data_IF_550888245894
#
_entry.id   IF_550888245894
#
_cell.length_a   1.000
_cell.length_b   1.000
_cell.length_c   1.000
_cell.angle_alpha   90.00
_cell.angle_beta   90.00
_cell.angle_gamma   90.00
#
_symmetry.space_group_name_H-M   'P 1'
#
loop_
_entity.id
_entity.type
_entity.pdbx_description
1 polymer ?
#
# COMPACT_ATOMS: atom_id res chain seq x y z
N UNK A 1 12.93 5.50 -8.86
CA UNK A 1 11.91 5.33 -9.63
C UNK A 1 11.57 3.57 -9.60
N UNK A 2 12.11 2.88 -9.98
CA UNK A 2 12.19 1.53 -10.16
C UNK A 2 11.69 0.88 -9.10
N UNK A 3 12.09 1.54 -7.71
CA UNK A 3 11.99 0.36 -6.05
C UNK A 3 10.12 0.90 -6.32
N UNK A 4 9.75 2.08 -6.36
CA UNK A 4 8.12 2.40 -6.35
C UNK A 4 7.36 2.08 -7.03
N UNK A 5 7.56 1.58 -8.53
CA UNK A 5 6.41 0.87 -9.21
C UNK A 5 6.62 -0.67 -8.79
N UNK A 6 8.03 -1.18 -8.51
CA UNK A 6 7.76 -2.19 -7.77
C UNK A 6 6.91 -2.92 -6.60
N UNK A 7 7.33 -1.78 -5.77
CA UNK A 7 6.27 -1.67 -4.55
C UNK A 7 4.55 -2.10 -4.54
N UNK A 8 4.30 -0.75 -5.95
CA UNK A 8 2.54 -0.43 -6.31
C UNK A 8 2.52 -1.72 -6.75
N UNK A 9 3.49 -2.65 -7.66
CA UNK A 9 2.87 -3.69 -8.36
C UNK A 9 2.65 -4.84 -6.96
N UNK A 10 3.39 -5.63 -6.09
CA UNK A 10 3.13 -6.03 -4.74
C UNK A 10 1.98 -5.72 -4.53
N UNK A 11 1.78 -4.15 -3.99
CA UNK A 11 0.73 -4.23 -3.26
C UNK A 11 -0.87 -4.61 -3.82
N UNK A 12 -0.55 -4.39 -5.28
CA UNK A 12 -2.06 -4.66 -5.95
C UNK A 12 -1.92 -6.46 -6.09
N UNK A 13 -1.01 -7.10 -6.19
CA UNK A 13 -0.78 -8.54 -6.40
C UNK A 13 -1.71 -9.16 -4.93
N UNK A 14 -1.70 -8.43 -3.74
CA UNK A 14 -1.53 -8.49 -2.09
C UNK A 14 -3.48 -8.45 -1.93
N UNK A 15 -3.53 -7.71 -2.61
CA UNK A 15 -5.30 -7.10 -3.18
C UNK A 15 -6.43 -8.04 -3.18
N UNK A 16 -5.73 -9.05 -4.27
CA UNK A 16 -6.36 -10.18 -4.84
C UNK A 16 -7.55 -9.57 -5.85
N UNK A 17 -7.08 -8.42 -6.70
CA UNK A 17 -7.88 -7.91 -7.97
C UNK A 17 -6.87 -7.32 -8.84
N UNK A 18 -7.15 -8.40 -9.98
CA UNK A 18 -6.68 -7.77 -11.34
C UNK A 18 -6.86 -6.37 -11.21
N UNK A 19 -6.77 -5.71 -10.95
CA UNK A 19 -6.56 -4.54 -11.13
C UNK A 19 -5.85 -4.54 -12.44
N UNK A 20 -6.20 -4.76 -13.66
CA UNK A 20 -5.61 -4.23 -14.89
C UNK A 20 -5.07 -2.73 -14.89
N UNK A 21 -4.17 -2.90 -14.16
CA UNK A 21 -2.66 -1.72 -14.37
C UNK A 21 -2.47 -1.87 -15.68
N UNK A 22 -3.11 -0.80 -16.75
CA UNK A 22 -2.34 -0.91 -17.87
C UNK A 22 -0.72 -0.30 -17.51
N UNK A 23 0.68 -1.17 -18.01
CA UNK A 23 1.61 -0.79 -17.62
C UNK A 23 1.83 0.27 -18.27
N UNK A 24 1.31 1.41 -19.19
CA UNK A 24 1.80 2.59 -19.59
C UNK A 24 1.20 3.58 -18.53
N UNK A 25 0.96 3.47 -17.42
CA UNK A 25 0.93 4.77 -16.78
C UNK A 25 2.36 4.96 -15.68
N UNK A 26 1.87 6.21 -15.50
CA UNK A 26 3.06 6.61 -14.32
C UNK A 26 3.10 6.50 -12.58
N UNK A 27 3.80 6.37 -12.30
CA UNK A 27 3.68 6.19 -10.41
C UNK A 27 2.76 6.77 -9.94
N UNK A 28 2.34 8.55 -9.94
CA UNK A 28 1.30 9.16 -9.77
C UNK A 28 0.17 8.50 -10.04
N UNK A 29 -0.24 8.39 -11.19
CA UNK A 29 -1.37 7.74 -11.51
C UNK A 29 -1.76 6.30 -11.16
N UNK A 30 -0.66 5.83 -11.05
CA UNK A 30 -1.12 4.37 -10.08
C UNK A 30 -1.54 4.34 -8.82
N UNK A 31 -0.28 5.65 -8.42
CA UNK A 31 -1.08 5.31 -6.93
C UNK A 31 -2.40 6.38 -6.89
N UNK A 32 -2.91 7.12 -7.51
CA UNK A 32 -4.33 7.32 -7.67
C UNK A 32 -5.14 6.63 -7.53
N UNK A 33 -4.84 6.03 -8.64
CA UNK A 33 -6.05 4.29 -8.91
C UNK A 33 -6.03 3.50 -7.57
N UNK A 34 -5.03 3.65 -6.66
CA UNK A 34 -4.59 2.60 -5.85
C UNK A 34 -5.39 3.67 -4.62
N UNK A 35 -5.43 4.67 -4.24
CA UNK A 35 -6.22 5.51 -3.69
C UNK A 35 -7.81 5.54 -3.77
N UNK A 36 -8.41 5.64 -5.41
CA UNK A 36 -9.49 5.53 -5.48
C UNK A 36 -9.97 4.49 -5.26
N UNK A 37 -9.31 3.10 -5.28
CA UNK A 37 -9.78 1.76 -4.83
C UNK A 37 -9.66 1.71 -3.57
N UNK A 38 -9.06 2.11 -2.88
CA UNK A 38 -9.21 2.16 -0.73
C UNK A 38 -10.55 2.68 -0.85
N UNK A 39 -10.66 4.04 -1.48
CA UNK A 39 -11.85 4.76 -1.23
C UNK A 39 -13.24 4.03 -1.46
N UNK A 40 -13.29 3.14 -2.40
CA UNK A 40 -14.23 2.49 -2.87
C UNK A 40 -14.37 1.42 -1.68
N UNK A 41 -13.30 0.82 -1.04
CA UNK A 41 -13.86 -0.36 -0.22
C UNK A 41 -13.85 0.62 1.26
N UNK A 42 -13.76 1.77 1.18
CA UNK A 42 -13.88 2.22 2.66
C UNK A 42 -15.93 2.41 2.30
N UNK A 43 -16.52 2.87 1.07
CA UNK A 43 -17.86 3.11 1.20
C UNK A 43 -18.64 1.77 0.89
N UNK A 44 -17.94 0.98 0.26
CA UNK A 44 -18.60 -0.32 -0.52
C UNK A 44 -18.47 -1.90 0.55
N UNK A 45 -16.81 -1.76 0.82
CA UNK A 45 -16.23 -3.38 1.49
C UNK A 45 -15.42 -2.94 2.82
N UNK A 46 -15.65 -1.99 4.08
CA UNK A 46 -15.10 -1.75 4.78
C UNK A 46 -14.27 -3.52 5.47
N UNK A 47 -14.90 -4.12 5.77
CA UNK A 47 -14.49 -5.55 5.88
C UNK A 47 -13.44 -6.21 5.14
N UNK A 48 -13.50 -5.81 4.06
CA UNK A 48 -12.49 -6.62 3.21
C UNK A 48 -11.30 -5.44 3.11
N UNK A 49 -11.63 -4.10 3.53
CA UNK A 49 -10.28 -3.34 3.59
C UNK A 49 -9.94 -3.62 4.76
N UNK A 50 -10.05 -3.99 5.76
CA UNK A 50 -9.57 -4.46 6.88
C UNK A 50 -8.73 -5.49 6.72
N UNK A 51 -9.45 -6.23 6.44
CA UNK A 51 -9.17 -7.99 5.79
C UNK A 51 -7.52 -7.45 5.41
N UNK A 52 -7.35 -6.60 4.30
CA UNK A 52 -6.09 -6.48 3.20
C UNK A 52 -5.34 -5.62 4.49
N UNK A 53 -5.24 -4.71 5.34
CA UNK A 53 -4.94 -3.93 6.14
C UNK A 53 -4.08 -5.01 7.19
N UNK A 54 -5.01 -5.82 7.94
CA UNK A 54 -4.24 -7.22 8.67
C UNK A 54 -2.95 -7.92 7.51
N UNK A 55 -3.07 -8.18 6.38
CA UNK A 55 -2.49 -8.94 5.95
C UNK A 55 -1.04 -8.40 5.16
N UNK A 56 -0.92 -7.19 5.57
CA UNK A 56 0.17 -6.47 5.06
C UNK A 56 0.91 -5.67 6.39
N UNK A 57 0.70 -6.28 7.74
CA UNK A 57 1.06 -5.80 8.62
C UNK A 57 0.62 -4.44 9.60
N UNK A 58 -0.29 -3.77 9.08
CA UNK A 58 -0.84 -2.96 9.56
C UNK A 58 -2.10 -3.02 10.55
N UNK A 59 -1.81 -3.02 11.51
CA UNK A 59 -2.77 -2.91 12.71
C UNK A 59 -3.72 -1.63 13.09
N UNK A 60 -4.94 -2.11 13.68
CA UNK A 60 -5.80 -0.99 13.81
C UNK A 60 -5.40 0.00 14.54
N UNK A 61 -4.45 -0.08 15.75
CA UNK A 61 -4.12 1.47 16.03
C UNK A 61 -2.95 1.89 15.64
N UNK A 62 -2.04 1.30 14.43
CA UNK A 62 -1.27 2.18 13.68
C UNK A 62 -1.98 2.63 12.38
N UNK A 63 -3.52 2.50 12.17
CA UNK A 63 -4.26 2.92 11.03
C UNK A 63 -4.85 4.32 12.12
N UNK A 64 -5.15 4.18 13.11
CA UNK A 64 -5.87 5.42 14.37
C UNK A 64 -5.07 6.26 14.39
N UNK A 65 -3.45 5.71 14.90
CA UNK A 65 -2.38 7.05 14.58
C UNK A 65 -1.91 7.54 13.21
N UNK A 66 -1.96 6.96 12.50
CA UNK A 66 -2.26 7.46 10.92
C UNK A 66 -3.48 8.48 10.38
N UNK A 67 -4.33 8.66 10.58
CA UNK A 67 -5.22 8.61 10.47
C UNK A 67 -5.48 10.31 11.57
N UNK A 68 -4.63 10.40 12.77
CA UNK A 68 -5.37 11.30 13.84
C UNK A 68 -3.82 12.56 13.55
N UNK A 69 -2.38 11.33 12.91
CA UNK A 69 -1.41 12.35 12.26
C UNK A 69 -1.76 13.45 10.75
N UNK A 70 -2.91 12.62 10.34
CA UNK A 70 -3.00 13.21 9.17
C UNK A 70 -4.44 13.83 9.06
N UNK A 71 -4.81 14.41 9.93
CA UNK A 71 -6.57 15.28 10.07
C UNK A 71 -6.72 15.98 8.38
N UNK A 72 -5.91 16.40 8.00
CA UNK A 72 -6.31 17.11 6.63
C UNK A 72 -6.13 16.57 5.31
N UNK A 73 -5.75 15.30 5.30
CA UNK A 73 -5.63 14.60 4.19
C UNK A 73 -6.63 13.34 3.87
N UNK A 74 -6.95 13.04 3.00
CA UNK A 74 -8.07 12.09 2.55
C UNK A 74 -7.59 10.45 3.24
N UNK A 75 -8.75 10.04 4.08
CA UNK A 75 -8.63 8.87 4.46
C UNK A 75 -7.41 7.69 3.73
N UNK A 76 -8.69 7.57 2.37
CA UNK A 76 -8.10 6.65 1.48
C UNK A 76 -6.87 7.31 0.96
N UNK A 77 -6.24 8.14 1.29
CA UNK A 77 -4.70 8.60 0.70
C UNK A 77 -3.97 8.10 1.65
N UNK A 78 -4.49 8.45 3.58
CA UNK A 78 -3.49 7.78 4.60
C UNK A 78 -3.05 6.41 4.54
N UNK A 79 -4.22 5.38 3.80
CA UNK A 79 -4.34 4.12 4.16
C UNK A 79 -3.25 3.84 2.67
N UNK A 80 -3.84 4.14 1.26
CA UNK A 80 -2.98 3.85 0.16
C UNK A 80 -1.35 4.21 0.35
N UNK A 81 -0.92 5.15 1.36
CA UNK A 81 0.46 5.65 1.77
C UNK A 81 0.88 4.65 2.41
N UNK A 82 0.28 4.15 3.45
CA UNK A 82 0.49 3.05 4.18
C UNK A 82 0.71 1.80 3.64
N UNK A 83 0.05 0.51 2.81
CA UNK A 83 0.45 -0.09 1.97
C UNK A 83 1.65 -0.22 1.48
N UNK A 84 2.10 1.43 0.77
CA UNK A 84 3.07 1.68 0.16
C UNK A 84 4.01 1.71 0.86
N UNK A 85 4.43 2.26 1.75
CA UNK A 85 5.56 2.68 2.97
C UNK A 85 6.13 1.00 2.92
N UNK A 86 4.94 0.16 3.55
CA UNK A 86 5.12 -1.01 3.99
C UNK A 86 5.62 -1.92 3.34
N UNK A 87 5.57 -1.92 2.15
CA UNK A 87 6.15 -2.85 0.80
C UNK A 87 7.29 -2.32 0.51
N UNK A 88 7.38 -0.89 0.69
CA UNK A 88 8.63 -0.30 0.34
C UNK A 88 9.59 -1.20 1.87
N UNK A 89 9.37 -0.63 2.65
CA UNK A 89 10.21 -1.54 3.95
C UNK A 89 10.51 -2.73 3.45
N UNK A 90 9.47 -3.74 3.69
CA UNK A 90 9.62 -4.95 3.41
C UNK A 90 10.81 -5.64 2.43
N UNK A 91 11.10 -4.73 1.14
CA UNK A 91 11.89 -4.60 0.19
C UNK A 91 13.08 -3.99 0.81
N UNK A 92 13.14 -2.97 1.48
CA UNK A 92 14.59 -2.73 1.96
C UNK A 92 14.95 -3.77 3.14
N UNK A 93 14.26 -4.53 3.91
CA UNK A 93 14.40 -5.38 4.61
C UNK A 93 15.11 -6.96 3.92
N UNK A 94 14.41 -7.09 2.79
CA UNK A 94 14.83 -8.49 1.91
C UNK A 94 16.34 -7.76 1.58
N UNK A 95 16.54 -6.88 1.21
CA UNK A 95 17.76 -6.35 0.20
C UNK A 95 18.53 -6.30 1.02
N UNK A 96 18.88 -5.70 2.44
CA UNK A 96 19.69 -5.67 3.68
C UNK A 96 19.97 -7.14 4.26
N UNK A 97 19.37 -7.67 4.14
CA UNK A 97 19.40 -9.29 4.64
C UNK A 97 20.19 -10.17 4.11
N UNK A 98 20.24 -9.90 2.50
CA UNK A 98 20.25 -10.70 1.57
C UNK A 98 22.04 -9.76 1.33
N UNK A 99 22.00 -9.33 1.55
CA UNK A 99 23.77 -8.63 1.39
C UNK A 99 24.16 -9.12 3.48
N UNK A 100 23.40 -9.40 3.93
CA UNK A 100 24.33 -10.03 5.37
C UNK A 100 24.65 -11.53 5.28
N UNK A 101 23.93 -12.11 4.52
CA UNK A 101 24.29 -13.74 3.95
C UNK A 101 25.13 -14.07 3.22
N UNK A 102 26.06 -12.41 2.22
CA UNK A 102 27.25 -12.95 1.86
C UNK A 102 28.42 -12.47 2.54
N UNK A 103 28.38 -11.89 3.76
CA UNK A 103 29.37 -11.52 4.45
C UNK A 103 29.60 -12.99 5.43
#
# INVERSE_FOLDING_TARGET
MEEKKLAIREVYSQLNKEVSIEKNISFGEQFEVLVAYVDFLIQTDFNKLISILYRVDVSEEKLKVALQENNNTPISRVIATMLLKRELEKRKWRTLYEQKRKC
#
